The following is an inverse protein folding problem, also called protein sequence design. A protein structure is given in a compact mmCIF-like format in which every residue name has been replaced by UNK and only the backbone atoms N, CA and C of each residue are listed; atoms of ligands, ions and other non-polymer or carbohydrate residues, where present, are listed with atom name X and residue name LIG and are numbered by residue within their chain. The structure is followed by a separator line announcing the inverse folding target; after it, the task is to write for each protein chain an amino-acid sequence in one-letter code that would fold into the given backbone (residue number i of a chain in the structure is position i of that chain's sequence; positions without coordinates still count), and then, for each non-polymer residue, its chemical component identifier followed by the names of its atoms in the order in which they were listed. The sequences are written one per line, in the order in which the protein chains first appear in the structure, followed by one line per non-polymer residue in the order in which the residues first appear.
data_IF_797586433423
#
_entry.id   IF_797586433423
#
_cell.length_a   1.000
_cell.length_b   1.000
_cell.length_c   1.000
_cell.angle_alpha   90.00
_cell.angle_beta   90.00
_cell.angle_gamma   90.00
#
_symmetry.space_group_name_H-M   'P 1'
#
loop_
_entity.id
_entity.type
_entity.pdbx_description
1 polymer ?
#
# COMPACT_ATOMS: atom_id res chain seq x y z
N UNK A 1 27.46 8.23 7.33
CA UNK A 1 25.33 7.68 7.90
C UNK A 1 25.25 8.81 6.34
N UNK A 2 24.84 9.73 6.40
CA UNK A 2 24.38 10.42 5.12
C UNK A 2 24.22 9.85 3.90
N UNK A 3 25.95 9.44 3.47
CA UNK A 3 25.97 9.07 2.03
C UNK A 3 25.24 7.89 1.84
N UNK A 4 25.31 6.91 2.98
CA UNK A 4 24.38 5.55 3.06
C UNK A 4 23.26 5.56 2.63
N UNK A 5 22.97 6.59 3.15
CA UNK A 5 21.50 7.36 2.90
C UNK A 5 20.55 7.40 1.27
N UNK A 6 21.88 8.85 0.81
CA UNK A 6 21.43 8.82 -0.46
C UNK A 6 21.51 7.61 -1.23
N UNK A 7 22.56 6.52 -0.81
CA UNK A 7 22.48 5.27 -1.55
C UNK A 7 21.45 4.35 -1.41
N UNK A 8 20.65 4.13 -0.60
CA UNK A 8 19.51 3.50 -0.17
C UNK A 8 17.99 4.02 -0.94
N UNK A 9 18.09 5.59 -1.24
CA UNK A 9 16.89 6.39 -1.58
C UNK A 9 16.94 6.02 -3.09
N UNK A 10 18.52 6.01 -3.87
CA UNK A 10 18.48 5.45 -4.91
C UNK A 10 17.97 4.25 -5.73
N UNK A 11 17.95 3.37 -4.92
CA UNK A 11 17.95 2.31 -4.95
C UNK A 11 19.30 1.02 -5.15
N UNK A 12 18.87 -0.20 -5.47
CA UNK A 12 19.50 -1.41 -5.48
C UNK A 12 20.70 -1.30 -4.26
N UNK A 13 20.57 -0.44 -2.83
CA UNK A 13 21.39 -0.69 -1.76
C UNK A 13 20.79 -1.09 -0.63
N UNK A 14 21.05 -1.65 -0.09
CA UNK A 14 20.99 -2.12 1.37
C UNK A 14 21.73 -1.66 2.75
N UNK A 15 21.26 -0.94 3.40
CA UNK A 15 21.93 -0.35 4.83
C UNK A 15 21.50 -1.39 5.71
N UNK A 16 22.64 -1.56 6.60
CA UNK A 16 22.50 -2.58 7.82
C UNK A 16 22.66 -1.53 9.26
N UNK A 17 22.15 -1.49 10.00
CA UNK A 17 22.46 -0.77 11.28
C UNK A 17 21.77 -1.15 12.20
N UNK A 18 22.13 -0.79 14.17
CA UNK A 18 21.61 -0.87 14.81
C UNK A 18 19.60 -0.84 14.80
N UNK A 19 19.33 -1.63 15.71
CA UNK A 19 17.99 -1.10 15.98
C UNK A 19 17.51 0.03 15.80
N UNK A 20 17.72 0.74 17.22
CA UNK A 20 17.45 2.07 17.48
C UNK A 20 17.85 3.32 16.37
N UNK A 21 19.01 2.79 15.92
CA UNK A 21 19.50 3.89 14.83
C UNK A 21 18.61 3.77 13.68
N UNK A 22 17.97 2.43 13.18
CA UNK A 22 17.33 2.65 12.34
C UNK A 22 15.59 3.02 11.85
N UNK A 23 14.81 2.46 13.20
CA UNK A 23 14.14 3.17 13.24
C UNK A 23 14.33 4.67 13.68
N UNK A 24 14.98 5.21 14.33
CA UNK A 24 14.82 6.90 14.54
C UNK A 24 15.54 7.45 12.73
N UNK A 25 16.17 6.67 11.78
CA UNK A 25 16.31 6.87 10.53
C UNK A 25 15.07 6.85 9.96
N UNK A 26 13.73 5.96 10.07
CA UNK A 26 12.48 5.68 9.32
C UNK A 26 11.42 6.92 9.68
N UNK A 27 11.56 7.17 11.35
CA UNK A 27 10.99 7.81 12.00
C UNK A 27 11.11 9.36 11.05
N UNK A 28 12.21 10.20 10.78
CA UNK A 28 13.01 10.73 10.41
C UNK A 28 12.03 11.23 9.10
N UNK A 29 12.07 10.34 8.22
CA UNK A 29 12.74 9.98 6.83
C UNK A 29 11.41 8.74 6.12
N UNK A 30 9.72 9.53 6.13
CA UNK A 30 8.95 8.61 5.36
C UNK A 30 9.33 7.84 4.20
N UNK A 31 9.99 8.29 3.15
CA UNK A 31 10.44 6.88 2.02
C UNK A 31 11.29 6.15 1.99
N UNK A 32 11.78 5.79 3.73
CA UNK A 32 12.35 4.79 3.75
C UNK A 32 12.09 3.74 4.86
N UNK A 33 11.89 2.47 4.19
CA UNK A 33 11.14 1.19 4.83
C UNK A 33 11.88 0.42 5.50
N UNK A 34 11.71 0.02 6.71
CA UNK A 34 12.46 -1.22 7.43
C UNK A 34 11.91 -2.42 6.85
N UNK A 35 12.91 -3.70 7.02
CA UNK A 35 12.32 -4.92 7.19
C UNK A 35 12.06 -5.32 8.66
N UNK A 36 11.20 -6.04 8.64
CA UNK A 36 10.47 -5.87 10.44
C UNK A 36 11.07 -7.20 11.24
N UNK A 37 11.99 -7.84 10.34
CA UNK A 37 13.41 -8.94 10.88
C UNK A 37 14.27 -8.23 11.46
N UNK A 38 14.54 -8.52 13.19
CA UNK A 38 15.70 -8.03 13.34
C UNK A 38 16.98 -9.53 13.21
N UNK A 39 18.12 -8.72 12.76
CA UNK A 39 18.91 -10.28 12.57
C UNK A 39 19.79 -10.59 13.86
N UNK A 40 20.13 -9.48 14.45
CA UNK A 40 20.87 -9.74 15.63
C UNK A 40 20.13 -8.84 16.88
N UNK A 41 20.08 -9.32 18.26
CA UNK A 41 19.49 -8.55 19.34
C UNK A 41 21.63 -8.62 20.18
N UNK A 42 21.81 -7.46 19.96
CA UNK A 42 22.47 -6.83 21.07
C UNK A 42 22.26 -6.51 22.23
N UNK A 43 23.16 -6.58 22.93
CA UNK A 43 23.28 -5.58 24.13
C UNK A 43 23.73 -4.46 24.16
N UNK A 44 23.69 -3.24 25.30
CA UNK A 44 24.22 -2.28 25.60
C UNK A 44 25.09 -2.80 26.95
N UNK A 45 26.40 -2.73 27.21
CA UNK A 45 27.08 -2.28 28.47
C UNK A 45 27.80 -1.22 28.71
N UNK A 46 28.07 -1.48 29.90
CA UNK A 46 29.16 -0.17 30.83
C UNK A 46 30.66 -0.85 30.88
N UNK A 47 31.21 -0.81 30.35
CA UNK A 47 32.65 -1.12 30.59
C UNK A 47 33.78 -0.35 31.42
N UNK A 48 34.00 -0.74 32.44
CA UNK A 48 34.88 0.53 33.64
C UNK A 48 36.53 -0.14 33.52
N UNK A 49 37.09 -0.05 34.06
CA UNK A 49 38.73 -0.31 34.23
C UNK A 49 39.01 -1.42 34.68
N UNK A 50 39.79 -2.10 34.09
CA UNK A 50 40.28 -3.53 34.95
C UNK A 50 40.45 -3.45 36.51
N UNK A 51 39.50 -4.52 36.93
CA UNK A 51 39.96 -4.39 38.91
C UNK A 51 39.36 -3.00 39.52
N UNK A 52 38.76 -2.18 38.99
CA UNK A 52 37.79 -0.87 39.65
C UNK A 52 36.77 -1.92 40.98
N UNK A 53 36.91 -0.85 41.92
CA UNK A 53 36.09 -1.26 43.15
C UNK A 53 34.85 -1.06 42.95
N UNK A 54 34.25 -0.20 41.49
CA UNK A 54 33.40 0.18 41.47
C UNK A 54 32.59 -0.64 40.28
N UNK A 55 33.18 -1.40 39.83
CA UNK A 55 32.45 -2.12 39.39
C UNK A 55 31.23 -3.03 39.61
N UNK A 56 31.36 -3.76 41.00
CA UNK A 56 30.50 -4.39 41.54
C UNK A 56 29.10 -3.43 41.55
N UNK A 57 29.34 -2.16 42.30
CA UNK A 57 28.26 -1.17 42.85
C UNK A 57 27.68 -0.84 41.58
N UNK A 58 28.10 -0.24 40.54
CA UNK A 58 27.47 0.05 39.01
C UNK A 58 26.08 -1.34 38.69
N UNK A 59 27.18 -2.24 38.71
CA UNK A 59 26.10 -3.61 38.26
C UNK A 59 25.04 -3.89 39.23
N UNK A 60 24.83 -3.69 40.62
CA UNK A 60 24.71 -3.57 41.64
C UNK A 60 22.96 -2.71 41.33
N UNK A 61 23.57 -1.28 41.29
CA UNK A 61 22.54 -0.41 40.83
C UNK A 61 21.77 -0.26 39.40
N UNK A 62 22.44 -0.96 38.75
CA UNK A 62 21.84 -0.91 37.12
C UNK A 62 20.95 -2.15 37.08
N UNK A 63 20.68 -3.16 38.01
CA UNK A 63 20.26 -4.35 38.07
C UNK A 63 18.95 -3.50 38.65
N UNK A 64 18.84 -3.01 40.03
CA UNK A 64 18.15 -2.05 40.72
C UNK A 64 16.88 -0.92 39.95
N UNK A 65 17.70 -0.63 38.68
CA UNK A 65 17.16 0.12 37.86
C UNK A 65 16.07 -0.28 36.98
N UNK A 66 16.69 -1.85 36.68
CA UNK A 66 15.96 -2.51 36.05
C UNK A 66 14.77 -3.15 36.23
N UNK A 67 15.02 -4.11 37.94
CA UNK A 67 14.10 -4.53 38.45
C UNK A 67 12.73 -3.06 38.76
N UNK A 68 12.81 -2.33 39.37
CA UNK A 68 12.16 -0.77 39.38
C UNK A 68 11.35 -0.67 37.53
N UNK A 69 11.61 -1.43 36.64
CA UNK A 69 11.43 -0.66 35.21
C UNK A 69 12.03 0.49 34.63
N UNK A 70 12.87 1.47 35.84
CA UNK A 70 12.83 2.72 35.15
C UNK A 70 13.92 2.80 33.64
N UNK A 71 14.33 1.98 33.49
CA UNK A 71 15.21 1.93 32.16
C UNK A 71 13.64 1.99 30.96
N UNK A 72 12.65 1.05 31.48
CA UNK A 72 12.05 1.30 30.20
C UNK A 72 10.97 2.80 29.84
N UNK A 73 11.09 3.23 31.11
CA UNK A 73 10.64 4.14 31.25
C UNK A 73 11.16 5.44 30.57
N UNK A 74 12.56 5.50 30.54
CA UNK A 74 13.53 6.02 30.02
C UNK A 74 13.61 6.23 28.49
N UNK A 75 14.06 4.91 28.14
CA UNK A 75 13.89 4.59 26.25
C UNK A 75 12.31 4.62 25.75
N UNK A 76 10.98 4.51 26.95
CA UNK A 76 10.03 5.25 25.99
C UNK A 76 9.71 6.94 25.90
N UNK A 77 10.21 7.43 27.24
CA UNK A 77 10.66 8.83 27.06
C UNK A 77 11.43 9.63 25.81
N UNK A 78 12.69 8.88 25.51
CA UNK A 78 13.67 9.09 24.31
C UNK A 78 13.46 8.70 23.18
N UNK A 79 13.03 7.59 23.36
CA UNK A 79 12.38 6.72 22.01
C UNK A 79 10.89 6.81 21.85
N UNK A 80 10.30 7.60 21.68
CA UNK A 80 8.45 7.36 21.34
C UNK A 80 8.37 6.68 20.08
N UNK A 81 7.64 5.68 20.32
CA UNK A 81 6.75 4.89 19.21
C UNK A 81 6.02 5.55 18.44
N UNK A 82 5.88 7.11 18.58
CA UNK A 82 5.13 7.52 17.87
C UNK A 82 5.97 8.30 16.52
N UNK A 83 5.80 7.68 15.58
CA UNK A 83 6.57 7.90 14.48
C UNK A 83 5.98 9.18 14.05
N UNK A 84 6.98 10.41 13.54
CA UNK A 84 6.85 11.67 13.05
C UNK A 84 5.87 11.18 11.29
N UNK A 85 6.10 10.15 10.68
CA UNK A 85 5.74 9.87 9.96
C UNK A 85 4.01 9.33 9.89
N UNK A 86 3.92 9.33 10.65
CA UNK A 86 2.74 8.60 11.08
C UNK A 86 1.79 9.78 11.22
N UNK A 87 2.51 10.94 11.35
CA UNK A 87 1.38 12.38 10.51
C UNK A 87 -0.07 12.13 9.23
N UNK A 88 -0.34 11.14 9.26
CA UNK A 88 -1.43 11.27 8.70
C UNK A 88 -1.96 9.40 8.24
N UNK A 89 -2.04 9.31 9.33
CA UNK A 89 -2.69 8.00 9.54
C UNK A 89 -4.21 8.25 10.72
N UNK A 90 -4.60 9.46 11.13
CA UNK A 90 -5.47 9.91 10.93
C UNK A 90 -6.79 10.04 10.43
N UNK A 91 -7.57 8.57 10.63
CA UNK A 91 -8.67 8.31 9.96
C UNK A 91 -9.46 8.92 8.30
N UNK A 92 -8.59 8.49 7.66
CA UNK A 92 -9.22 9.16 5.99
C UNK A 92 -9.23 7.61 5.78
N UNK A 93 -10.59 6.86 6.03
CA UNK A 93 -11.37 5.68 4.98
C UNK A 93 -10.47 6.10 3.90
N UNK A 94 -9.54 5.15 3.16
CA UNK A 94 -8.47 5.52 2.30
C UNK A 94 -9.47 6.10 0.94
N UNK A 95 -8.94 7.35 0.48
CA UNK A 95 -9.90 8.16 0.10
C UNK A 95 -9.92 7.38 -1.49
N UNK A 96 -10.95 6.72 -1.76
CA UNK A 96 -11.74 5.85 -2.55
C UNK A 96 -11.04 6.89 -3.88
N UNK A 97 -10.28 6.36 -4.45
CA UNK A 97 -9.55 7.15 -5.47
C UNK A 97 -10.32 7.08 -6.61
N UNK A 98 -10.12 7.80 -7.81
CA UNK A 98 -11.66 7.34 -9.20
C UNK A 98 -10.83 6.08 -10.12
N UNK A 99 -9.38 5.53 -9.50
CA UNK A 99 -8.91 4.94 -10.32
C UNK A 99 -9.56 3.27 -9.65
N UNK A 100 -9.50 3.09 -8.00
CA UNK A 100 -10.53 2.26 -7.53
C UNK A 100 -11.93 1.61 -8.39
N UNK A 101 -12.62 2.85 -8.63
CA UNK A 101 -13.83 3.10 -9.16
C UNK A 101 -13.93 2.61 -10.87
N UNK A 102 -12.62 2.76 -11.43
CA UNK A 102 -12.78 2.63 -12.72
C UNK A 102 -13.27 1.70 -13.74
N UNK A 103 -13.67 0.12 -12.86
CA UNK A 103 -14.08 -0.64 -13.86
C UNK A 103 -15.38 -0.75 -13.71
N UNK A 104 -16.46 0.11 -12.78
CA UNK A 104 -17.65 0.13 -12.83
C UNK A 104 -17.71 0.58 -14.03
N UNK A 105 -16.91 2.31 -14.73
CA UNK A 105 -17.88 2.94 -15.44
C UNK A 105 -17.28 2.26 -17.00
N UNK A 106 -16.52 1.46 -17.12
CA UNK A 106 -16.09 0.47 -18.30
C UNK A 106 -17.32 -0.42 -18.59
N UNK A 107 -17.83 -0.75 -17.56
CA UNK A 107 -19.09 -2.47 -17.25
C UNK A 107 -20.40 -1.36 -17.93
N UNK A 108 -20.54 -0.15 -17.25
CA UNK A 108 -21.48 0.05 -18.39
C UNK A 108 -21.64 1.12 -19.46
N UNK A 109 -20.11 1.44 -19.63
CA UNK A 109 -20.02 1.68 -21.14
C UNK A 109 -20.37 0.39 -22.13
N UNK A 110 -19.70 -1.01 -21.93
CA UNK A 110 -19.49 -1.93 -22.36
C UNK A 110 -21.39 -2.49 -22.67
N UNK A 111 -22.32 -2.12 -21.49
CA UNK A 111 -23.21 -2.59 -22.07
C UNK A 111 -23.77 -1.69 -22.41
N UNK A 112 -24.34 -0.82 -22.45
CA UNK A 112 -24.88 0.53 -23.72
C UNK A 112 -24.20 0.07 -24.89
N UNK A 113 -22.64 -0.02 -25.22
CA UNK A 113 -22.55 -1.12 -26.56
C UNK A 113 -23.09 -1.99 -27.18
N UNK A 114 -23.14 -2.88 -25.96
CA UNK A 114 -23.90 -4.02 -26.91
C UNK A 114 -25.51 -3.71 -26.75
N UNK A 115 -25.94 -2.96 -26.12
CA UNK A 115 -27.39 -2.64 -26.33
C UNK A 115 -27.35 -2.25 -27.66
N UNK A 116 -26.42 -1.12 -27.81
CA UNK A 116 -26.65 -0.51 -29.39
C UNK A 116 -26.81 -1.30 -30.47
N UNK A 117 -25.35 -2.33 -30.08
CA UNK A 117 -25.67 -3.31 -31.62
C UNK A 117 -26.64 -4.13 -31.72
N UNK A 118 -26.53 -4.55 -30.54
CA UNK A 118 -28.50 -5.12 -30.90
C UNK A 118 -29.82 -5.15 -31.28
N UNK A 119 -29.66 -3.42 -31.00
CA UNK A 119 -30.96 -2.91 -31.36
C UNK A 119 -30.51 -2.19 -32.95
N UNK A 120 -29.14 -2.10 -33.19
CA UNK A 120 -29.11 -2.15 -34.84
C UNK A 120 -28.71 -3.06 -35.62
N UNK A 121 -28.57 -4.33 -35.44
CA UNK A 121 -28.73 -5.23 -35.36
C UNK A 121 -30.50 -5.99 -35.66
N UNK A 122 -30.85 -6.13 -35.09
CA UNK A 122 -32.55 -5.98 -34.68
C UNK A 122 -33.22 -5.02 -35.66
N UNK A 123 -32.99 -3.82 -35.77
CA UNK A 123 -33.81 -3.01 -36.74
C UNK A 123 -33.00 -2.98 -38.22
N UNK A 124 -32.02 -3.04 -38.69
CA UNK A 124 -31.29 -3.84 -39.65
C UNK A 124 -32.37 -5.37 -40.67
N UNK A 125 -32.04 -6.44 -39.80
CA UNK A 125 -32.92 -7.62 -39.68
C UNK A 125 -34.58 -6.73 -40.54
N UNK A 126 -35.35 -6.13 -39.40
CA UNK A 126 -36.78 -5.82 -39.66
C UNK A 126 -36.66 -4.70 -40.49
N UNK A 127 -36.04 -4.38 -40.97
CA UNK A 127 -36.43 -3.13 -42.46
C UNK A 127 -35.54 -4.71 -43.48
N UNK A 128 -34.63 -5.28 -43.35
CA UNK A 128 -34.34 -5.64 -44.50
C UNK A 128 -35.44 -7.48 -44.66
N UNK A 129 -36.02 -7.63 -43.75
CA UNK A 129 -37.10 -8.35 -43.42
C UNK A 129 -38.49 -7.57 -44.32
N UNK A 130 -39.24 -6.71 -43.53
CA UNK A 130 -40.23 -5.69 -44.27
C UNK A 130 -39.50 -5.51 -46.05
N UNK A 131 -38.76 -5.45 -46.54
CA UNK A 131 -38.57 -4.92 -47.96
C UNK A 131 -38.76 -6.66 -48.96
N UNK A 132 -38.11 -7.82 -48.04
CA UNK A 132 -38.93 -8.98 -49.16
C UNK A 132 -40.11 -8.91 -48.62
N UNK A 133 -41.03 -9.09 -47.55
CA UNK A 133 -41.98 -9.11 -47.37
C UNK A 133 -42.71 -8.16 -48.48
N UNK A 134 -42.02 -7.34 -48.65
CA UNK A 134 -43.25 -6.23 -49.97
C UNK A 134 -42.79 -7.22 -51.56
N UNK A 135 -41.91 -7.32 -51.38
CA UNK A 135 -41.89 -8.01 -52.73
C UNK A 135 -42.14 -9.51 -52.57
N UNK A 136 -42.28 -10.13 -52.09
CA UNK A 136 -43.47 -11.60 -51.68
C UNK A 136 -45.09 -10.87 -51.67
N UNK A 137 -45.49 -9.84 -51.50
CA UNK A 137 -46.78 -9.27 -51.24
C UNK A 137 -46.96 -8.94 -52.82
N UNK A 138 -46.18 -8.40 -54.02
CA UNK A 138 -45.83 -8.02 -55.04
C UNK A 138 -46.15 -9.03 -55.65
N UNK A 139 -45.68 -10.00 -55.65
CA UNK A 139 -45.22 -11.57 -56.31
C UNK A 139 -46.92 -12.18 -56.55
N UNK A 140 -47.13 -12.51 -54.87
CA UNK A 140 -48.10 -13.67 -55.10
C UNK A 140 -49.63 -12.43 -55.79
N UNK A 141 -49.47 -11.21 -55.61
CA UNK A 141 -50.71 -10.56 -56.30
C UNK A 141 -50.16 -10.46 -57.43
N UNK A 142 -49.12 -10.52 -58.57
CA UNK A 142 -49.18 -10.88 -59.84
C UNK A 142 -49.24 -12.30 -60.51
N UNK A 143 -49.55 -13.31 -59.44
CA UNK A 143 -49.47 -14.92 -59.72
C UNK A 143 -51.08 -15.08 -59.34
N UNK A 144 -51.78 -14.48 -58.80
CA UNK A 144 -53.26 -14.72 -58.57
C UNK A 144 -54.01 -13.68 -59.66
N UNK A 145 -53.34 -12.94 -60.53
CA UNK A 145 -53.79 -11.89 -61.84
C UNK A 145 -53.91 -12.49 -63.22
N UNK A 146 -53.71 -14.36 -63.55
CA UNK A 146 -53.21 -14.48 -64.10
C UNK A 146 -53.74 -15.95 -63.68
#
# INVERSE_FOLDING_TARGET
MNDHLSKVQRGHYAYISDKSVADFLVDKQCNLVKIKENFFRVQYAIGLVNQSAYTQLFSAEILLLSEFGLLNIWIKKWWPEQSVCKGQIVTEAAAISILDIQSVFYLLLVGICISGCVLCFEHWMTLHCNSIAEILFVNDNQNKAT
#
